data_IF_522220257222
#
_entry.id   IF_522220257222
#
_cell.length_a   1.000
_cell.length_b   1.000
_cell.length_c   1.000
_cell.angle_alpha   90.00
_cell.angle_beta   90.00
_cell.angle_gamma   90.00
#
_symmetry.space_group_name_H-M   'P 1'
#
loop_
_entity.id
_entity.type
_entity.pdbx_description
1 polymer ?
#
# COMPACT_ATOMS: atom_id res chain seq x y z
N UNK A 1 12.83 7.49 -7.97
CA UNK A 1 13.69 6.28 -7.61
C UNK A 1 12.65 6.03 -5.99
N UNK A 2 11.88 4.88 -6.26
CA UNK A 2 11.05 4.46 -4.53
C UNK A 2 12.18 4.11 -4.35
N UNK A 3 12.25 4.23 -2.39
CA UNK A 3 13.30 4.02 -1.90
C UNK A 3 12.19 3.30 -0.80
N UNK A 4 12.99 2.86 0.11
CA UNK A 4 11.95 2.40 1.73
C UNK A 4 10.93 1.09 0.70
N UNK A 5 11.20 0.08 0.77
CA UNK A 5 10.13 -1.04 0.43
C UNK A 5 9.41 -2.09 1.29
N UNK A 6 9.52 -0.81 3.08
CA UNK A 6 9.14 -1.38 4.04
C UNK A 6 7.82 -1.82 4.25
N UNK A 7 6.79 -1.34 3.83
CA UNK A 7 5.39 -1.48 4.22
C UNK A 7 5.41 -2.38 2.68
N UNK A 8 4.47 -3.34 2.71
CA UNK A 8 3.91 -3.90 1.46
C UNK A 8 2.81 -4.97 1.69
N UNK A 9 2.33 -5.65 0.64
CA UNK A 9 0.83 -6.53 0.51
C UNK A 9 -0.25 -5.80 1.49
N UNK A 10 -0.42 -4.56 0.75
CA UNK A 10 -1.67 -3.95 1.85
C UNK A 10 -1.34 -3.69 3.58
N UNK A 11 -0.24 -3.73 3.88
CA UNK A 11 0.01 -3.13 5.03
C UNK A 11 -0.30 -2.13 5.51
N UNK A 12 -0.39 -0.75 4.67
CA UNK A 12 -0.60 0.37 4.65
C UNK A 12 -1.90 0.90 5.16
N UNK A 13 -2.92 -0.21 4.87
CA UNK A 13 -4.45 -0.06 4.83
C UNK A 13 -5.02 -0.49 6.82
N UNK A 14 -3.99 -1.06 7.11
CA UNK A 14 -3.66 -1.64 8.36
C UNK A 14 -3.30 -0.45 9.71
N UNK A 15 -2.72 0.57 8.92
CA UNK A 15 -1.81 1.58 10.11
C UNK A 15 -3.05 2.31 10.90
N UNK A 16 -3.25 3.35 11.81
CA UNK A 16 -3.79 3.81 12.54
C UNK A 16 -4.63 5.05 11.74
N UNK A 17 -3.82 5.87 10.82
CA UNK A 17 -4.17 6.41 9.84
C UNK A 17 -3.98 5.57 8.00
N UNK A 18 -5.26 4.81 7.78
CA UNK A 18 -4.88 3.79 7.04
C UNK A 18 -4.53 4.82 5.20
N UNK A 19 -4.01 4.34 4.30
CA UNK A 19 -3.54 4.54 3.20
C UNK A 19 -4.52 3.79 2.37
N UNK A 20 -5.24 5.08 1.71
CA UNK A 20 -6.58 4.48 1.04
C UNK A 20 -6.50 4.57 -0.57
N UNK A 21 -5.46 5.17 -0.73
CA UNK A 21 -4.83 5.49 -2.77
C UNK A 21 -4.09 4.29 -2.79
N UNK A 22 -4.37 3.62 -4.06
CA UNK A 22 -3.47 2.61 -4.40
C UNK A 22 -2.01 2.84 -4.72
N UNK A 23 -1.39 4.13 -5.07
CA UNK A 23 -0.40 4.57 -5.42
C UNK A 23 -0.58 6.33 -5.25
N UNK A 24 1.00 6.69 -4.92
CA UNK A 24 1.13 8.47 -4.83
C UNK A 24 0.75 8.97 -6.72
N UNK A 25 -0.04 9.82 -6.85
CA UNK A 25 -0.30 10.40 -7.52
C UNK A 25 -0.91 11.70 -7.43
N UNK A 26 -0.16 12.74 -6.88
CA UNK A 26 -0.80 13.80 -6.27
C UNK A 26 -0.50 14.94 -7.57
N UNK A 27 -1.25 15.94 -7.57
CA UNK A 27 -1.03 17.33 -8.24
C UNK A 27 -0.08 17.69 -8.78
N UNK A 28 1.03 17.71 -7.94
CA UNK A 28 2.79 18.12 -7.96
C UNK A 28 3.19 16.67 -9.70
N UNK A 29 3.15 15.74 -8.70
CA UNK A 29 3.47 14.31 -9.92
C UNK A 29 2.63 14.82 -11.47
N UNK A 30 1.24 14.91 -11.21
CA UNK A 30 0.30 14.67 -12.36
C UNK A 30 0.83 15.90 -13.39
N UNK A 31 1.18 17.55 -12.67
CA UNK A 31 1.29 18.76 -13.08
C UNK A 31 2.79 18.41 -13.71
N UNK A 32 3.95 17.53 -13.44
CA UNK A 32 4.99 17.10 -14.02
C UNK A 32 4.42 16.52 -15.21
N UNK A 33 3.94 15.77 -15.76
CA UNK A 33 3.31 14.87 -16.84
C UNK A 33 2.83 16.12 -18.36
N UNK A 34 2.93 17.30 -18.14
CA UNK A 34 2.84 18.57 -18.75
C UNK A 34 1.35 18.68 -19.14
N UNK A 35 0.89 19.42 -20.08
CA UNK A 35 -0.87 19.76 -20.68
C UNK A 35 -1.65 18.39 -20.28
N UNK A 36 -0.80 17.04 -20.60
CA UNK A 36 -2.02 16.01 -20.95
C UNK A 36 -2.28 15.65 -19.66
N UNK A 37 -1.22 15.92 -18.92
CA UNK A 37 -1.52 15.32 -17.09
C UNK A 37 -1.36 14.01 -17.22
N UNK A 38 -1.82 12.89 -17.02
CA UNK A 38 -2.24 11.64 -16.93
C UNK A 38 -2.74 11.09 -17.81
N UNK A 39 -3.13 11.72 -18.85
CA UNK A 39 -3.74 11.41 -20.21
C UNK A 39 -2.31 11.05 -21.06
N UNK A 40 -2.65 10.46 -22.16
CA UNK A 40 -1.41 10.02 -23.37
C UNK A 40 -0.12 9.06 -22.44
N UNK A 41 1.10 9.42 -22.54
CA UNK A 41 2.03 9.02 -22.32
C UNK A 41 1.91 8.13 -21.04
N UNK A 42 1.61 8.67 -19.94
CA UNK A 42 1.47 8.21 -18.44
C UNK A 42 0.40 6.98 -18.85
N UNK A 43 -0.27 7.04 -19.39
CA UNK A 43 -1.86 6.03 -18.97
C UNK A 43 -1.31 4.79 -19.91
N UNK A 44 -0.91 5.11 -21.35
CA UNK A 44 -0.45 3.73 -22.09
C UNK A 44 0.76 3.42 -21.53
N UNK A 45 1.81 3.58 -20.95
CA UNK A 45 2.72 3.38 -20.29
C UNK A 45 2.01 2.27 -19.17
N UNK A 46 1.04 2.70 -18.56
CA UNK A 46 0.71 1.53 -17.53
C UNK A 46 -0.05 1.04 -17.54
N UNK A 47 -0.56 0.99 -18.82
CA UNK A 47 -1.43 -0.08 -19.58
C UNK A 47 -0.06 -1.41 -20.22
N UNK A 48 0.49 -0.76 -20.67
CA UNK A 48 1.14 -1.71 -21.50
C UNK A 48 2.44 -2.62 -20.07
N UNK A 49 2.59 -1.79 -19.45
CA UNK A 49 3.50 -2.04 -17.51
C UNK A 49 2.77 -3.90 -17.29
N UNK A 50 1.21 -2.97 -16.88
CA UNK A 50 0.15 -3.99 -17.11
C UNK A 50 -0.04 -5.16 -16.82
N UNK A 51 -0.08 -5.05 -18.75
CA UNK A 51 -0.54 -6.59 -19.44
C UNK A 51 0.60 -6.90 -19.34
N UNK A 52 1.86 -6.71 -19.37
CA UNK A 52 3.22 -7.01 -19.03
C UNK A 52 2.85 -7.71 -17.70
N UNK A 53 2.67 -7.06 -16.65
CA UNK A 53 2.58 -7.90 -15.25
C UNK A 53 1.57 -9.25 -15.55
N UNK A 54 0.36 -9.14 -16.10
CA UNK A 54 -0.80 -9.98 -16.73
C UNK A 54 -0.68 -11.26 -17.09
N UNK A 55 0.40 -10.87 -17.86
CA UNK A 55 0.85 -12.11 -18.91
C UNK A 55 2.37 -12.26 -18.08
N UNK A 56 2.69 -12.04 -16.84
CA UNK A 56 3.91 -12.99 -16.53
C UNK A 56 3.42 -13.32 -15.29
N UNK A 57 2.07 -13.36 -14.74
CA UNK A 57 1.79 -13.71 -13.80
C UNK A 57 1.86 -14.87 -12.71
N UNK A 58 2.27 -15.62 -13.58
CA UNK A 58 2.88 -16.65 -13.35
C UNK A 58 4.08 -17.14 -12.13
N UNK A 59 5.04 -16.61 -13.20
CA UNK A 59 6.56 -16.16 -12.42
C UNK A 59 6.71 -15.35 -11.65
N UNK A 60 5.53 -13.91 -11.20
CA UNK A 60 5.52 -13.21 -10.40
C UNK A 60 4.85 -14.17 -8.99
N UNK A 61 3.65 -14.88 -9.04
CA UNK A 61 3.15 -15.84 -8.29
C UNK A 61 4.49 -16.24 -7.85
N UNK A 62 5.59 -17.49 -8.62
CA UNK A 62 6.66 -18.28 -7.92
C UNK A 62 7.51 -17.08 -7.35
N UNK A 63 7.43 -16.26 -7.79
CA UNK A 63 8.99 -15.57 -6.69
C UNK A 63 8.22 -15.06 -5.45
N UNK A 64 7.12 -14.83 -4.93
CA UNK A 64 6.65 -14.68 -4.17
C UNK A 64 6.17 -15.79 -3.05
N UNK A 65 5.78 -16.96 -3.72
CA UNK A 65 5.74 -18.20 -2.85
C UNK A 65 7.14 -18.67 -2.05
N UNK A 66 8.06 -17.94 -3.06
CA UNK A 66 9.84 -18.35 -1.92
C UNK A 66 9.12 -16.92 -0.56
N UNK A 67 8.89 -16.45 -1.04
CA UNK A 67 8.75 -15.03 0.15
C UNK A 67 7.76 -15.82 1.58
N UNK A 68 6.60 -17.00 0.76
CA UNK A 68 6.09 -17.40 1.57
C UNK A 68 6.89 -18.17 2.68
N UNK A 69 7.95 -18.63 2.65
CA UNK A 69 8.25 -19.33 3.37
C UNK A 69 9.93 -18.85 4.31
N UNK A 70 10.22 -17.69 3.91
CA UNK A 70 10.93 -17.14 4.73
C UNK A 70 10.44 -16.68 6.08
N UNK A 71 11.24 -17.47 6.99
CA UNK A 71 10.88 -17.01 8.66
C UNK A 71 11.32 -16.05 9.17
N UNK A 72 12.28 -15.10 8.32
CA UNK A 72 12.47 -14.00 8.85
C UNK A 72 11.73 -12.86 8.40
N UNK A 73 10.85 -12.95 7.01
CA UNK A 73 9.78 -11.94 6.58
C UNK A 73 8.68 -11.72 7.56
N UNK A 74 8.49 -10.66 8.01
CA UNK A 74 7.20 -10.39 8.76
C UNK A 74 6.25 -10.00 8.08
N UNK A 75 5.33 -10.91 7.93
CA UNK A 75 3.49 -10.52 7.32
C UNK A 75 2.96 -9.84 7.97
N UNK A 76 3.30 -9.24 9.14
CA UNK A 76 2.52 -8.21 9.53
C UNK A 76 3.22 -6.80 10.19
N UNK A 77 2.87 -6.16 10.14
CA UNK A 77 3.24 -4.89 11.33
C UNK A 77 3.73 -5.11 12.50
N UNK A 78 4.17 -5.09 13.14
CA UNK A 78 4.33 -4.42 14.90
C UNK A 78 3.69 -3.45 14.79
N UNK A 79 2.72 -3.13 15.97
CA UNK A 79 2.02 -2.06 16.67
C UNK A 79 3.23 -1.23 17.23
N UNK A 80 4.48 -1.00 17.49
CA UNK A 80 5.36 -0.24 17.35
C UNK A 80 5.64 0.30 16.39
N UNK A 81 6.31 -0.28 15.40
CA UNK A 81 6.48 0.09 14.35
C UNK A 81 5.48 0.79 13.48
N UNK A 82 4.52 0.77 13.31
CA UNK A 82 2.93 1.01 13.04
C UNK A 82 2.79 2.85 13.74
N UNK A 83 2.80 3.11 14.99
CA UNK A 83 3.07 3.87 15.77
C UNK A 83 3.74 4.74 15.35
N UNK A 84 5.69 4.70 15.45
CA UNK A 84 6.62 5.38 14.88
C UNK A 84 6.17 6.19 13.77
N UNK A 85 5.93 5.31 12.16
CA UNK A 85 5.41 5.68 11.25
C UNK A 85 4.49 6.59 10.94
N UNK A 86 3.56 7.03 11.85
CA UNK A 86 2.20 7.94 11.53
C UNK A 86 3.13 9.11 13.33
N UNK A 87 3.79 9.15 14.16
CA UNK A 87 3.83 9.31 14.93
C UNK A 87 5.21 10.84 14.85
N UNK A 88 5.82 10.68 13.90
CA UNK A 88 7.52 11.24 13.22
C UNK A 88 7.14 12.98 13.26
N UNK A 89 5.91 13.23 13.20
CA UNK A 89 5.65 15.23 13.23
C UNK A 89 4.64 15.57 14.48
N UNK A 90 4.84 14.68 15.37
CA UNK A 90 3.85 15.29 16.75
C UNK A 90 4.71 16.24 17.72
N UNK A 91 5.70 16.60 17.22
CA UNK A 91 6.74 17.22 17.93
C UNK A 91 6.80 18.82 18.13
N UNK A 92 5.15 19.58 18.01
CA UNK A 92 5.30 20.61 18.34
C UNK A 92 4.25 20.85 19.37
N UNK A 93 3.54 19.57 20.11
CA UNK A 93 2.89 19.43 21.27
C UNK A 93 3.37 19.58 22.46
N UNK A 94 2.88 20.13 23.66
CA UNK A 94 3.49 19.62 24.84
C UNK A 94 3.39 18.15 25.69
N UNK A 95 4.41 17.31 25.95
CA UNK A 95 4.64 16.45 26.27
C UNK A 95 3.43 15.38 27.28
N UNK A 96 3.12 15.08 26.17
CA UNK A 96 1.70 14.25 26.68
C UNK A 96 1.83 12.60 27.76
N UNK A 97 2.47 13.34 29.24
CA UNK A 97 2.94 12.39 30.07
C UNK A 97 1.81 11.71 30.42
N UNK A 98 1.06 11.05 29.63
CA UNK A 98 0.24 9.91 30.06
C UNK A 98 0.67 8.41 29.13
N UNK A 99 1.00 7.48 30.33
CA UNK A 99 0.05 6.35 30.24
C UNK A 99 1.38 5.21 29.82
N UNK A 100 2.48 5.03 30.43
CA UNK A 100 3.35 4.16 30.75
C UNK A 100 2.50 2.70 31.34
N UNK A 101 1.73 2.34 30.74
CA UNK A 101 1.05 1.15 31.16
C UNK A 101 1.37 -0.15 29.67
N UNK A 102 2.51 -0.78 30.03
CA UNK A 102 2.87 -2.04 29.97
C UNK A 102 1.56 -2.96 29.43
N UNK A 103 0.86 -2.46 28.26
CA UNK A 103 -0.09 -3.89 27.76
C UNK A 103 0.90 -4.72 27.28
N UNK A 104 0.88 -5.91 27.94
CA UNK A 104 1.55 -6.93 27.73
C UNK A 104 0.72 -7.57 26.21
N UNK A 105 1.34 -7.55 25.42
CA UNK A 105 0.79 -7.61 23.78
C UNK A 105 0.42 -9.15 24.32
N UNK A 106 -1.46 -9.63 24.49
CA UNK A 106 -1.96 -10.40 24.71
C UNK A 106 -1.46 -10.73 23.17
N UNK A 107 -0.60 -12.31 23.37
CA UNK A 107 -0.38 -13.16 22.35
C UNK A 107 -2.01 -13.35 22.14
N UNK A 108 -2.48 -13.40 20.55
CA UNK A 108 -3.46 -13.67 20.46
C UNK A 108 -3.42 -15.25 20.36
N UNK A 109 -3.93 -15.97 21.20
CA UNK A 109 -4.16 -17.74 20.66
C UNK A 109 -4.61 -17.29 19.17
N UNK A 110 -3.31 -17.97 18.36
CA UNK A 110 -3.28 -17.85 16.75
C UNK A 110 -4.76 -19.19 16.69
N UNK A 111 -5.77 -18.76 15.98
CA UNK A 111 -7.13 -19.91 15.63
C UNK A 111 -6.20 -19.91 14.38
N UNK A 112 -5.93 -22.03 14.71
CA UNK A 112 -5.35 -22.86 13.55
C UNK A 112 -6.19 -22.48 12.52
N UNK A 113 -7.44 -22.23 12.17
CA UNK A 113 -8.14 -22.19 10.74
C UNK A 113 -7.97 -21.16 10.26
N UNK A 114 -7.72 -19.69 10.36
CA UNK A 114 -7.50 -18.67 9.62
C UNK A 114 -6.13 -19.11 8.89
N UNK A 115 -6.36 -18.29 7.32
CA UNK A 115 -4.98 -18.13 6.56
C UNK A 115 -4.33 -17.48 6.82
N UNK A 116 -3.25 -18.06 6.96
CA UNK A 116 -1.81 -17.34 7.11
C UNK A 116 -1.85 -15.69 6.77
N UNK A 117 -1.37 -14.47 6.81
CA UNK A 117 -1.46 -13.48 6.58
C UNK A 117 -0.90 -13.66 5.27
N UNK A 118 0.45 -14.43 4.91
CA UNK A 118 0.71 -14.55 3.60
C UNK A 118 0.10 -14.50 3.04
N UNK A 119 -0.88 -16.02 2.66
CA UNK A 119 -1.75 -16.37 2.47
C UNK A 119 -2.92 -15.41 1.71
N UNK A 120 -3.32 -14.39 2.95
CA UNK A 120 -4.16 -13.42 2.27
C UNK A 120 -3.39 -12.40 1.90
N UNK A 121 -2.16 -11.91 2.03
CA UNK A 121 -1.46 -10.97 1.08
C UNK A 121 -1.74 -11.68 -0.39
N UNK A 122 -0.81 -12.75 -0.69
CA UNK A 122 -0.49 -13.73 -1.81
C UNK A 122 -1.91 -13.74 -2.57
N UNK A 123 -3.00 -14.09 -1.98
CA UNK A 123 -4.40 -13.90 -3.21
C UNK A 123 -4.97 -12.45 -3.22
N UNK A 124 -4.55 -11.74 -2.64
CA UNK A 124 -4.97 -10.39 -2.89
C UNK A 124 -4.30 -9.64 -4.08
N UNK A 125 -3.02 -9.90 -4.24
CA UNK A 125 -2.45 -10.00 -5.24
C UNK A 125 -2.79 -10.65 -6.67
N UNK A 126 -2.59 -11.91 -6.60
CA UNK A 126 -3.17 -12.75 -7.49
C UNK A 126 -4.62 -12.33 -8.13
N UNK A 127 -5.27 -11.74 -7.31
CA UNK A 127 -6.66 -10.74 -7.70
C UNK A 127 -6.24 -9.59 -8.11
N UNK A 128 -5.23 -8.82 -7.86
CA UNK A 128 -5.16 -7.83 -8.66
C UNK A 128 -3.92 -7.86 -10.07
N UNK A 129 -3.58 -9.38 -10.42
CA UNK A 129 -3.21 -9.93 -11.28
C UNK A 129 -3.97 -10.91 -12.39
N UNK A 130 -5.12 -10.20 -11.79
CA UNK A 130 -6.45 -11.37 -12.46
C UNK A 130 -6.66 -10.94 -13.93
N UNK A 131 -7.34 -11.24 -14.83
CA UNK A 131 -7.59 -10.87 -16.28
C UNK A 131 -9.28 -10.44 -16.30
N UNK A 132 -9.65 -10.44 -15.29
CA UNK A 132 -11.87 -10.43 -14.97
C UNK A 132 -11.62 -8.91 -15.47
N UNK A 133 -11.36 -8.15 -15.34
CA UNK A 133 -11.57 -7.10 -15.67
C UNK A 133 -10.23 -6.33 -17.01
N UNK A 134 -10.65 -5.71 -18.09
CA UNK A 134 -9.71 -5.12 -18.74
C UNK A 134 -8.36 -4.58 -18.49
N UNK A 135 -7.43 -4.43 -19.11
CA UNK A 135 -6.71 -3.70 -19.15
C UNK A 135 -6.74 -1.99 -18.75
N UNK A 136 -7.28 -1.40 -19.61
CA UNK A 136 -7.75 0.34 -19.39
C UNK A 136 -8.68 -0.08 -18.39
N UNK A 137 -9.64 -0.35 -18.17
CA UNK A 137 -10.50 -0.04 -17.39
C UNK A 137 -9.77 -0.47 -15.88
N UNK A 138 -9.25 -1.23 -15.43
CA UNK A 138 -8.00 -1.28 -14.72
C UNK A 138 -7.26 -0.34 -14.31
N UNK A 139 -6.54 0.25 -15.33
CA UNK A 139 -5.86 1.45 -15.39
C UNK A 139 -6.62 2.69 -14.91
N UNK A 140 -7.81 2.60 -15.32
CA UNK A 140 -8.50 3.88 -15.01
C UNK A 140 -9.34 3.89 -14.15
N UNK A 141 -9.40 2.92 -13.53
CA UNK A 141 -9.98 3.13 -11.84
C UNK A 141 -9.03 3.25 -10.86
N UNK A 142 -7.60 2.79 -11.18
CA UNK A 142 -6.32 3.04 -10.17
C UNK A 142 -6.69 4.48 -10.52
N UNK A 143 -6.11 5.03 -11.60
CA UNK A 143 -5.81 6.43 -11.83
C UNK A 143 -6.94 7.25 -10.72
N UNK A 144 -8.33 7.20 -11.13
CA UNK A 144 -9.06 8.06 -10.51
C UNK A 144 -9.53 7.31 -9.17
N UNK A 145 -9.01 5.86 -8.37
CA UNK A 145 -8.80 6.34 -7.02
C UNK A 145 -7.39 6.90 -6.31
N UNK A 146 -6.40 6.94 -7.12
CA UNK A 146 -5.15 8.04 -6.67
C UNK A 146 -5.16 9.37 -7.19
N UNK A 147 -6.42 9.61 -7.90
CA UNK A 147 -6.25 11.43 -7.65
C UNK A 147 -7.74 11.64 -7.06
N UNK A 148 -8.58 10.42 -6.38
CA UNK A 148 -9.73 10.80 -5.87
C UNK A 148 -9.21 12.28 -4.73
N UNK A 149 -10.07 13.82 -4.27
CA UNK A 149 -9.53 14.14 -3.28
C UNK A 149 -10.30 13.68 -1.91
N UNK A 150 -11.36 12.91 -2.20
CA UNK A 150 -12.09 11.89 -1.00
C UNK A 150 -11.21 11.10 -0.51
N UNK A 151 -10.36 10.54 -1.04
CA UNK A 151 -9.34 9.59 -0.80
C UNK A 151 -8.45 9.89 -0.02
N UNK A 152 -7.94 11.67 -0.62
CA UNK A 152 -6.51 12.44 -0.82
C UNK A 152 -6.86 12.91 1.08
N UNK A 153 -7.63 13.43 1.30
CA UNK A 153 -8.38 14.16 1.89
C UNK A 153 -8.40 13.50 3.47
N UNK A 154 -8.36 12.21 3.29
CA UNK A 154 -8.38 11.22 4.60
C UNK A 154 -7.05 10.70 4.89
N UNK A 155 -5.61 10.83 4.03
CA UNK A 155 -4.40 10.51 4.24
C UNK A 155 -3.91 11.28 5.64
N UNK A 156 -3.12 10.09 6.13
CA UNK A 156 -1.97 10.98 6.91
C UNK A 156 -1.65 12.00 6.69
N UNK A 157 -1.53 13.08 7.89
CA UNK A 157 -0.69 14.55 7.34
C UNK A 157 0.91 14.74 6.64
N UNK A 158 1.86 13.67 6.95
CA UNK A 158 2.98 13.48 6.78
C UNK A 158 3.36 12.69 5.48
N UNK A 159 2.21 12.19 5.03
CA UNK A 159 1.69 11.63 3.32
C UNK A 159 1.93 13.07 2.46
N UNK A 160 1.83 14.27 2.75
CA UNK A 160 1.88 15.06 1.82
C UNK A 160 0.74 15.15 0.79
N UNK A 161 -0.41 14.99 1.06
CA UNK A 161 -1.63 14.95 0.13
C UNK A 161 -1.66 16.78 -1.00
N UNK A 162 -1.50 17.51 -0.16
CA UNK A 162 -1.73 18.13 -0.96
C UNK A 162 -0.73 19.14 -1.84
N UNK A 163 0.66 18.47 -1.84
CA UNK A 163 1.45 18.20 -2.89
C UNK A 163 1.88 17.02 -4.19
#
# INVERSE_FOLDING_TARGET
VHIDLGVAFEQGRVLPVPEVVPFRLTRDLVDGMGITKTEGVFRRCCEFTLEALRRESYSIMTILDVLRYDPLYMWTVSPLRMRRMQDEQDVEGPPSILSSSAERAKVNARNPKEPSEADRALTVVAKKLSKTLSVTATVNELIQQATDERNLAVLYCGWAAYA
#
